data_IF_816806665511
#
_entry.id   IF_816806665511
#
_cell.length_a   1.000
_cell.length_b   1.000
_cell.length_c   1.000
_cell.angle_alpha   90.00
_cell.angle_beta   90.00
_cell.angle_gamma   90.00
#
_symmetry.space_group_name_H-M   'P 1'
#
loop_
_entity.id
_entity.type
_entity.pdbx_description
1 polymer ?
#
# COMPACT_ATOMS: atom_id res chain seq x y z
N UNK A 1 5.50 7.27 -14.76
CA UNK A 1 6.67 6.22 -14.03
C UNK A 1 5.62 5.18 -12.98
N UNK A 2 5.01 4.59 -13.97
CA UNK A 2 4.51 3.05 -13.08
C UNK A 2 5.68 2.16 -12.85
N UNK A 3 6.93 2.42 -12.91
CA UNK A 3 8.35 1.86 -12.70
C UNK A 3 8.21 1.48 -11.42
N UNK A 4 7.91 3.16 -10.51
CA UNK A 4 8.32 2.74 -9.15
C UNK A 4 7.19 1.76 -8.10
N UNK A 5 6.25 1.10 -8.99
CA UNK A 5 5.48 0.66 -8.46
C UNK A 5 5.83 -1.10 -8.48
N UNK A 6 6.16 -1.08 -9.48
CA UNK A 6 7.32 -2.33 -9.59
C UNK A 6 7.97 -3.00 -8.32
N UNK A 7 8.77 -1.63 -7.60
CA UNK A 7 9.53 -1.95 -6.39
C UNK A 7 8.38 -1.61 -5.17
N UNK A 8 7.18 -1.95 -4.78
CA UNK A 8 6.09 -1.81 -3.77
C UNK A 8 7.34 -1.46 -2.35
N UNK A 9 8.18 -2.53 -1.74
CA UNK A 9 9.17 -2.31 -0.79
C UNK A 9 9.88 -0.92 -0.74
N UNK A 10 10.47 -0.49 -1.53
CA UNK A 10 11.17 0.55 -1.96
C UNK A 10 10.29 1.87 -2.04
N UNK A 11 8.69 1.85 -2.43
CA UNK A 11 7.87 2.90 -2.53
C UNK A 11 7.10 2.65 -1.07
N UNK A 12 6.64 1.76 -0.40
CA UNK A 12 6.53 1.86 1.23
C UNK A 12 6.94 2.64 1.89
N UNK A 13 8.30 2.62 1.60
CA UNK A 13 9.39 2.43 2.24
C UNK A 13 9.57 4.31 1.95
N UNK A 14 9.47 5.18 0.95
CA UNK A 14 9.56 6.48 0.83
C UNK A 14 8.36 6.92 1.85
N UNK A 15 7.27 6.42 1.41
CA UNK A 15 6.14 6.67 2.43
C UNK A 15 6.02 6.79 4.12
N UNK A 16 6.95 5.97 4.63
CA UNK A 16 7.39 5.78 5.78
C UNK A 16 6.01 4.74 6.57
N UNK A 17 5.92 3.76 5.37
CA UNK A 17 5.25 2.93 5.45
C UNK A 17 5.69 1.36 5.37
N UNK A 18 7.08 1.10 5.95
CA UNK A 18 8.09 0.10 5.80
C UNK A 18 7.38 -1.10 6.78
N UNK A 19 6.89 -0.63 7.40
CA UNK A 19 6.28 -1.91 8.62
C UNK A 19 4.91 -2.38 7.79
N UNK A 20 4.34 -2.12 7.08
CA UNK A 20 3.28 -2.75 5.73
C UNK A 20 3.80 -3.35 4.84
N UNK A 21 5.13 -3.23 4.52
CA UNK A 21 6.05 -4.49 2.96
C UNK A 21 5.34 -5.72 3.05
N UNK A 22 5.67 -6.32 4.51
CA UNK A 22 5.07 -7.82 5.17
C UNK A 22 3.63 -8.18 4.61
N UNK A 23 2.57 -7.20 4.40
CA UNK A 23 1.40 -7.10 4.35
C UNK A 23 0.79 -7.56 2.75
N UNK A 24 1.85 -6.83 2.09
CA UNK A 24 1.85 -6.62 0.27
C UNK A 24 2.91 -7.64 -0.42
N UNK A 25 3.85 -8.66 0.25
CA UNK A 25 4.55 -9.62 -0.13
C UNK A 25 3.61 -10.39 -1.15
N UNK A 26 4.24 -9.88 -2.05
CA UNK A 26 3.40 -11.05 -3.55
C UNK A 26 2.18 -10.71 -4.14
N UNK A 27 1.98 -9.45 -3.52
CA UNK A 27 0.63 -8.93 -4.28
C UNK A 27 1.08 -7.57 -5.20
N UNK A 28 0.47 -7.38 -6.39
CA UNK A 28 1.00 -6.34 -7.44
C UNK A 28 0.07 -5.28 -7.25
N UNK A 29 1.14 -3.82 -7.58
CA UNK A 29 0.28 -3.01 -7.09
C UNK A 29 -0.93 -2.34 -7.69
N UNK A 30 -0.99 -3.09 -8.85
CA UNK A 30 -2.19 -2.73 -9.54
C UNK A 30 -3.56 -3.54 -9.08
N UNK A 31 -3.00 -4.90 -7.99
CA UNK A 31 -4.19 -4.97 -6.71
C UNK A 31 -4.73 -4.12 -6.03
N UNK A 32 -3.45 -3.61 -5.61
CA UNK A 32 -3.41 -2.58 -4.24
C UNK A 32 -4.59 -1.33 -4.86
N UNK A 33 -4.01 -0.97 -5.65
CA UNK A 33 -4.94 0.24 -6.08
C UNK A 33 -6.20 -0.08 -6.10
N UNK A 34 -6.94 -1.16 -6.47
CA UNK A 34 -8.52 -1.52 -6.10
C UNK A 34 -8.56 -2.30 -5.14
N UNK A 35 -7.86 -1.79 -3.82
CA UNK A 35 -8.44 -1.62 -2.16
C UNK A 35 -8.70 -0.99 -1.87
N UNK A 36 -10.03 -0.70 -1.09
CA UNK A 36 -10.40 -0.27 -0.26
C UNK A 36 -10.17 0.09 0.73
N UNK A 37 -10.87 0.78 1.97
CA UNK A 37 -10.79 1.07 3.64
C UNK A 37 -10.65 -0.07 4.52
N UNK A 38 -11.90 -1.21 3.30
CA UNK A 38 -12.34 -2.69 4.30
C UNK A 38 -11.00 -3.31 3.73
N UNK A 39 -10.68 -3.61 2.35
CA UNK A 39 -9.58 -4.16 2.05
C UNK A 39 -8.26 -3.85 2.48
N UNK A 40 -7.62 -2.70 2.53
CA UNK A 40 -6.71 -2.68 3.37
C UNK A 40 -6.60 -3.14 5.23
N UNK A 41 -7.80 -2.67 5.91
CA UNK A 41 -8.30 -3.32 6.87
C UNK A 41 -7.89 -4.73 7.36
N UNK A 42 -8.45 -5.59 6.00
CA UNK A 42 -8.42 -7.12 5.98
C UNK A 42 -7.44 -7.79 5.60
N UNK A 43 -6.24 -7.02 5.05
CA UNK A 43 -4.62 -7.04 5.17
C UNK A 43 -3.94 -7.19 6.46
N UNK A 44 -4.31 -5.78 7.63
CA UNK A 44 -3.93 -5.74 8.45
C UNK A 44 -3.61 -4.41 8.98
N UNK A 45 -3.85 -3.12 7.93
CA UNK A 45 -3.89 -1.84 8.26
C UNK A 45 -4.59 -1.29 8.36
N UNK A 46 -5.32 -1.51 10.11
CA UNK A 46 -6.07 -0.83 11.20
C UNK A 46 -6.17 0.62 10.82
N UNK A 47 -4.69 1.15 10.93
CA UNK A 47 -4.44 2.48 10.99
C UNK A 47 -5.18 3.49 9.98
N UNK A 48 -6.80 3.93 10.44
CA UNK A 48 -6.94 5.50 9.51
C UNK A 48 -6.15 6.23 8.86
N UNK A 49 -4.95 6.52 10.05
CA UNK A 49 -4.32 7.61 8.82
C UNK A 49 -2.99 6.72 7.87
N UNK A 50 -2.98 5.62 8.20
CA UNK A 50 -2.16 4.38 6.67
C UNK A 50 -3.14 4.20 6.00
N UNK A 51 -4.55 3.88 5.92
CA UNK A 51 -5.08 3.93 4.63
C UNK A 51 -5.96 4.68 3.93
N UNK A 52 -5.73 6.11 4.37
CA UNK A 52 -5.60 7.39 4.00
C UNK A 52 -4.60 7.84 2.90
N UNK A 53 -3.63 7.21 3.44
CA UNK A 53 -1.97 7.95 2.77
C UNK A 53 -2.09 6.71 1.63
N UNK A 54 -2.30 5.64 2.04
CA UNK A 54 -2.08 4.58 0.83
C UNK A 54 -3.06 5.32 -0.74
N UNK A 55 -4.21 5.14 0.00
CA UNK A 55 -5.60 5.39 -1.07
C UNK A 55 -5.08 7.04 -1.69
N UNK A 56 -4.34 8.19 -1.09
CA UNK A 56 -4.11 9.32 -1.37
C UNK A 56 -3.01 8.98 -2.75
N UNK A 57 -1.83 7.94 -2.54
CA UNK A 57 -1.11 7.98 -3.67
C UNK A 57 -1.65 7.07 -4.66
N UNK A 58 -2.81 6.09 -4.32
CA UNK A 58 -3.10 5.27 -5.75
C UNK A 58 -4.49 6.56 -6.61
N UNK A 59 -4.85 7.97 -5.92
CA UNK A 59 -5.60 8.86 -6.72
C UNK A 59 -4.69 9.36 -7.55
#
# INVERSE_FOLDING_TARGET
>A
DHALLDDIPGWLSSLRLRQYIGLFVGMRWEDMVKLDDRGLEALGVRAAKSKKKLRRVFE
#
